data_IF_642777551760
#
_entry.id   IF_642777551760
#
_cell.length_a   1.000
_cell.length_b   1.000
_cell.length_c   1.000
_cell.angle_alpha   90.00
_cell.angle_beta   90.00
_cell.angle_gamma   90.00
#
_symmetry.space_group_name_H-M   'P 1'
#
loop_
_entity.id
_entity.type
_entity.pdbx_description
1 polymer ?
#
# COMPACT_ATOMS: atom_id res chain seq x y z
N UNK A 1 22.55 24.61 -1.89
CA UNK A 1 22.90 23.13 -1.99
C UNK A 1 23.79 22.54 -2.74
N UNK A 2 24.11 21.21 -2.73
CA UNK A 2 24.99 20.47 -3.43
C UNK A 2 24.17 19.70 -4.47
N UNK A 3 24.70 19.39 -5.75
CA UNK A 3 23.71 18.49 -6.48
C UNK A 3 25.25 17.13 -6.84
N UNK A 4 25.29 15.87 -6.47
CA UNK A 4 26.16 14.64 -6.50
C UNK A 4 25.60 14.01 -7.88
N UNK A 5 26.03 13.96 -8.78
CA UNK A 5 26.14 13.18 -10.29
C UNK A 5 27.83 12.10 -9.64
N UNK A 6 26.99 10.55 -10.17
CA UNK A 6 27.89 10.04 -10.20
C UNK A 6 27.76 8.70 -11.47
N UNK A 7 29.04 8.39 -11.61
CA UNK A 7 28.57 7.71 -12.80
C UNK A 7 30.11 6.38 -12.58
N UNK A 8 29.53 5.03 -12.39
CA UNK A 8 30.33 3.66 -12.31
C UNK A 8 30.41 2.75 -13.10
N UNK A 9 32.00 2.77 -13.90
CA UNK A 9 31.94 1.72 -15.01
C UNK A 9 33.18 0.71 -14.44
N UNK A 10 32.77 -0.25 -14.93
CA UNK A 10 33.53 -1.75 -14.06
C UNK A 10 33.43 -2.61 -15.54
N UNK A 11 34.58 -3.60 -15.46
CA UNK A 11 34.41 -4.64 -16.72
C UNK A 11 33.67 -6.05 -16.23
N UNK A 12 32.99 -5.63 -14.80
CA UNK A 12 32.01 -6.64 -14.22
C UNK A 12 30.31 -5.96 -14.10
N UNK A 13 29.37 -6.17 -14.19
CA UNK A 13 28.59 -5.48 -13.53
C UNK A 13 28.26 -4.85 -12.57
N UNK A 14 27.99 -3.71 -12.17
CA UNK A 14 27.91 -2.68 -11.40
C UNK A 14 26.37 -3.34 -11.13
N UNK A 15 26.58 -3.43 -9.80
CA UNK A 15 25.06 -3.92 -9.14
C UNK A 15 24.61 -3.07 -8.06
N UNK A 16 25.30 -2.06 -7.34
CA UNK A 16 25.51 -0.76 -6.53
C UNK A 16 26.39 0.10 -6.23
N UNK A 17 26.01 1.39 -6.28
CA UNK A 17 26.85 2.83 -5.79
C UNK A 17 26.87 3.33 -4.64
N UNK A 18 27.41 3.63 -4.14
CA UNK A 18 27.09 4.19 -2.32
C UNK A 18 28.17 5.59 -2.96
N UNK A 19 27.63 6.47 -2.38
CA UNK A 19 27.93 8.09 -2.68
C UNK A 19 28.22 8.03 -0.76
N UNK A 20 29.54 8.72 -0.60
CA UNK A 20 29.79 8.71 1.51
C UNK A 20 29.44 10.33 1.03
N UNK A 21 28.91 10.84 2.42
CA UNK A 21 29.21 12.76 2.68
C UNK A 21 29.45 12.13 4.00
N UNK A 22 30.31 13.21 4.63
CA UNK A 22 30.60 13.27 6.01
C UNK A 22 30.34 15.14 6.81
N UNK A 23 29.91 14.60 8.37
CA UNK A 23 30.00 16.41 8.67
C UNK A 23 28.47 16.82 8.22
N UNK A 24 27.27 15.70 7.95
CA UNK A 24 26.17 16.01 7.87
C UNK A 24 25.28 16.80 9.53
N UNK A 25 25.12 17.78 9.48
CA UNK A 25 24.49 18.71 10.95
C UNK A 25 23.66 16.87 11.78
N UNK A 26 23.86 16.65 13.10
CA UNK A 26 23.19 15.64 13.59
C UNK A 26 21.37 16.65 14.09
N UNK A 27 21.07 15.74 13.90
CA UNK A 27 19.53 16.52 14.42
C UNK A 27 18.43 15.05 14.57
N UNK A 28 17.07 15.56 14.39
CA UNK A 28 16.03 14.68 14.69
C UNK A 28 15.51 14.60 13.11
N UNK A 29 14.89 13.50 12.76
CA UNK A 29 15.25 13.13 11.59
C UNK A 29 13.30 12.97 11.00
N UNK A 30 13.23 13.34 9.77
CA UNK A 30 12.06 13.05 9.19
C UNK A 30 12.28 12.20 7.95
N UNK A 31 11.72 11.57 7.56
CA UNK A 31 11.51 10.53 6.60
C UNK A 31 10.19 10.87 5.57
N UNK A 32 10.18 10.81 4.20
CA UNK A 32 8.61 11.42 3.26
C UNK A 32 7.90 12.32 3.94
N UNK A 33 8.33 13.07 4.47
CA UNK A 33 7.61 14.44 4.95
C UNK A 33 6.76 14.04 6.52
N UNK A 34 6.70 12.51 6.88
CA UNK A 34 6.68 12.46 8.71
C UNK A 34 6.94 13.38 9.29
N UNK A 35 6.56 13.32 11.31
CA UNK A 35 6.97 13.95 11.77
C UNK A 35 8.86 13.72 11.94
N UNK A 36 9.12 14.54 12.55
CA UNK A 36 9.91 14.28 13.44
C UNK A 36 10.69 13.52 14.39
N UNK A 37 11.82 12.66 14.43
CA UNK A 37 12.03 12.01 16.06
C UNK A 37 13.09 12.03 15.95
N UNK A 38 13.81 12.13 17.16
CA UNK A 38 14.98 12.09 17.75
C UNK A 38 15.77 10.79 17.78
N UNK A 39 16.75 10.75 16.96
CA UNK A 39 17.45 9.33 16.45
C UNK A 39 18.81 9.75 16.42
N UNK A 40 19.52 11.11 16.67
CA UNK A 40 20.35 11.62 16.80
C UNK A 40 21.67 10.86 17.18
N UNK A 41 21.51 10.20 17.61
CA UNK A 41 22.80 8.93 18.27
C UNK A 41 22.32 7.64 17.66
N UNK A 42 21.61 7.35 16.93
CA UNK A 42 21.52 6.11 16.15
C UNK A 42 21.76 5.75 14.64
N UNK A 43 21.98 4.86 14.54
CA UNK A 43 22.35 4.65 13.45
C UNK A 43 20.72 3.90 12.54
N UNK A 44 20.44 4.82 11.40
CA UNK A 44 19.30 4.88 10.69
C UNK A 44 19.49 4.43 9.29
N UNK A 45 18.94 3.19 8.85
CA UNK A 45 18.82 2.61 7.57
C UNK A 45 17.72 3.14 7.18
N UNK A 46 17.20 3.92 5.88
CA UNK A 46 16.10 4.09 5.36
C UNK A 46 15.85 3.38 3.96
N UNK A 47 15.15 2.84 3.64
CA UNK A 47 14.82 2.08 2.47
C UNK A 47 13.66 2.96 1.37
N UNK A 48 13.47 2.89 0.11
CA UNK A 48 12.92 3.33 -0.18
C UNK A 48 12.98 2.39 -2.09
N UNK A 49 12.13 2.00 -2.49
CA UNK A 49 10.79 2.00 -2.13
C UNK A 49 10.34 1.16 -1.22
N UNK A 50 9.25 1.25 -0.23
CA UNK A 50 8.45 1.49 0.59
C UNK A 50 9.30 -0.66 0.98
N UNK A 51 10.34 -0.45 2.34
CA UNK A 51 11.18 -1.54 2.29
C UNK A 51 12.35 -1.77 1.32
N UNK A 52 12.29 -1.64 0.53
CA UNK A 52 13.34 -1.57 -0.63
C UNK A 52 14.46 -2.47 -0.85
N UNK A 53 13.56 -3.40 -0.99
CA UNK A 53 14.24 -5.02 -0.71
C UNK A 53 14.39 -5.69 0.88
N UNK A 54 13.82 -5.13 2.07
CA UNK A 54 13.52 -5.68 2.79
C UNK A 54 12.10 -4.81 3.35
N UNK A 55 11.31 -5.44 2.73
CA UNK A 55 9.97 -4.91 4.12
C UNK A 55 9.48 -4.62 4.56
N UNK A 56 10.03 -5.34 5.60
CA UNK A 56 9.61 -5.15 7.06
C UNK A 56 10.86 -4.25 8.03
N UNK A 57 12.22 -4.49 7.38
CA UNK A 57 13.41 -4.60 8.90
C UNK A 57 14.41 -3.14 8.36
N UNK A 58 13.57 -2.52 6.94
CA UNK A 58 13.95 -1.19 7.19
C UNK A 58 13.65 -0.20 7.20
N UNK A 59 13.92 0.99 7.61
CA UNK A 59 13.03 2.01 7.87
C UNK A 59 12.13 2.51 6.63
N UNK A 60 10.70 2.87 6.22
CA UNK A 60 9.88 2.54 4.89
C UNK A 60 10.25 4.46 4.57
N UNK A 61 10.44 4.53 2.95
CA UNK A 61 10.23 5.61 2.21
C UNK A 61 9.62 5.50 1.09
N UNK A 62 8.71 6.42 1.42
CA UNK A 62 7.16 6.44 0.45
C UNK A 62 7.91 7.19 -0.56
N UNK A 63 9.05 8.33 -0.38
CA UNK A 63 9.26 9.05 -1.40
C UNK A 63 11.24 8.78 -0.95
N UNK A 64 11.93 8.99 -1.98
CA UNK A 64 13.46 9.23 -1.59
C UNK A 64 14.34 10.27 -1.27
N UNK A 65 13.29 10.56 0.21
CA UNK A 65 13.89 12.11 1.01
C UNK A 65 13.71 11.66 2.63
N UNK A 66 14.87 11.99 3.14
CA UNK A 66 15.15 12.71 4.45
C UNK A 66 15.34 13.90 4.43
N UNK A 67 14.77 14.36 5.83
CA UNK A 67 15.29 16.14 6.49
C UNK A 67 15.82 15.34 7.60
N UNK A 68 16.62 16.34 8.12
CA UNK A 68 17.45 16.55 9.03
C UNK A 68 17.30 18.20 9.88
N UNK A 69 17.08 17.85 11.07
CA UNK A 69 16.43 18.98 12.23
C UNK A 69 17.54 19.69 13.24
N UNK A 70 18.60 19.98 12.67
CA UNK A 70 19.80 20.00 13.29
C UNK A 70 19.54 21.95 14.67
N UNK A 71 18.72 22.55 14.13
CA UNK A 71 18.23 23.72 15.56
C UNK A 71 16.93 24.29 14.69
N UNK A 72 16.07 25.23 15.60
CA UNK A 72 14.81 25.10 15.10
C UNK A 72 14.76 25.83 13.58
N UNK A 73 15.57 26.23 13.25
CA UNK A 73 15.79 27.11 11.48
C UNK A 73 16.40 26.56 10.46
N UNK A 74 17.10 25.35 11.03
CA UNK A 74 17.98 24.34 9.99
C UNK A 74 17.65 23.09 9.96
N UNK A 75 17.28 23.18 8.39
CA UNK A 75 16.90 21.60 7.91
C UNK A 75 17.66 21.49 7.06
N UNK A 76 18.46 20.07 6.57
CA UNK A 76 19.65 19.53 5.80
C UNK A 76 18.45 18.47 5.53
N UNK A 77 17.65 18.64 3.69
CA UNK A 77 17.39 17.76 3.04
C UNK A 77 18.15 17.06 2.16
N UNK A 78 18.20 15.49 2.54
CA UNK A 78 18.61 14.16 1.62
C UNK A 78 17.96 13.79 0.38
N UNK A 79 17.89 13.88 -0.85
CA UNK A 79 17.13 13.49 -2.04
C UNK A 79 17.36 13.00 -2.90
N UNK A 80 16.84 11.80 -3.98
CA UNK A 80 17.14 11.42 -4.64
C UNK A 80 16.38 12.20 -6.26
N UNK A 81 16.97 12.72 -7.00
CA UNK A 81 16.06 13.36 -7.94
C UNK A 81 15.76 12.14 -9.11
N UNK A 82 15.53 10.84 -8.63
CA UNK A 82 15.85 10.29 -10.20
C UNK A 82 13.77 9.96 -10.26
N UNK A 83 13.73 9.68 -11.82
CA UNK A 83 12.79 9.83 -12.88
C UNK A 83 11.95 7.85 -12.98
N UNK A 84 13.15 7.51 -11.97
CA UNK A 84 12.16 6.14 -11.67
C UNK A 84 12.67 5.01 -10.22
N UNK A 85 11.45 4.28 -10.61
CA UNK A 85 11.15 3.32 -9.24
C UNK A 85 12.59 2.00 -9.21
N UNK A 86 13.61 2.54 -8.43
CA UNK A 86 14.57 2.11 -7.77
C UNK A 86 15.34 1.71 -6.62
N UNK A 87 16.26 0.75 -6.01
CA UNK A 87 16.32 0.54 -4.83
C UNK A 87 17.42 2.08 -4.49
N UNK A 88 16.62 2.41 -3.16
CA UNK A 88 17.38 3.54 -2.64
C UNK A 88 17.56 3.74 -1.53
N UNK A 89 19.06 3.80 -0.76
CA UNK A 89 18.91 3.97 0.93
C UNK A 89 19.70 5.25 1.21
N UNK A 90 19.37 5.60 2.30
CA UNK A 90 20.24 6.60 3.23
C UNK A 90 20.26 6.10 4.39
N UNK A 91 21.39 5.72 4.94
CA UNK A 91 22.35 5.28 5.56
C UNK A 91 22.91 6.38 6.91
N UNK A 92 22.46 6.76 7.73
CA UNK A 92 23.17 7.30 8.78
C UNK A 92 23.65 7.32 9.90
N UNK A 93 24.99 7.45 9.91
CA UNK A 93 26.35 6.82 10.85
C UNK A 93 26.57 8.02 11.74
N UNK A 94 26.22 8.13 12.93
CA UNK A 94 26.64 9.24 13.64
C UNK A 94 28.15 9.15 14.52
N UNK A 95 28.43 10.30 14.08
CA UNK A 95 30.20 10.34 14.23
C UNK A 95 30.09 11.74 15.19
N UNK A 96 31.63 12.27 15.49
CA UNK A 96 32.07 13.14 16.07
C UNK A 96 31.61 14.77 15.66
N UNK A 97 31.82 14.50 14.24
CA UNK A 97 31.92 15.83 13.44
C UNK A 97 30.65 15.53 12.99
N UNK A 98 29.42 15.40 13.42
CA UNK A 98 28.34 15.04 12.74
C UNK A 98 27.35 13.50 11.69
N UNK A 99 26.69 13.29 10.91
CA UNK A 99 26.87 12.08 10.29
C UNK A 99 27.72 11.71 9.17
N UNK A 100 28.45 10.56 9.21
CA UNK A 100 28.38 9.87 7.84
C UNK A 100 27.31 9.31 7.29
N UNK A 101 26.96 9.78 6.44
CA UNK A 101 25.74 9.33 5.27
C UNK A 101 26.39 8.43 4.11
N UNK A 102 25.73 7.58 4.13
CA UNK A 102 25.93 6.70 2.98
C UNK A 102 24.75 7.01 1.72
N UNK A 103 24.62 7.68 0.70
CA UNK A 103 23.59 7.25 -0.21
C UNK A 103 23.92 6.02 -1.06
N UNK A 104 22.83 5.38 -1.39
CA UNK A 104 23.08 3.80 -1.75
C UNK A 104 22.07 4.17 -2.93
N UNK A 105 22.45 3.81 -4.13
CA UNK A 105 21.98 3.20 -5.21
C UNK A 105 21.82 2.04 -5.30
N UNK A 106 21.02 1.25 -5.64
CA UNK A 106 21.37 -0.09 -6.98
C UNK A 106 20.62 -0.48 -8.75
N UNK A 107 21.42 -0.84 -9.06
CA UNK A 107 20.95 -0.83 -10.17
C UNK A 107 19.80 -1.85 -10.73
N UNK A 108 19.03 -2.02 -11.25
CA UNK A 108 17.94 -2.60 -12.01
C UNK A 108 18.06 -3.93 -11.42
N UNK A 109 17.89 -4.87 -10.81
CA UNK A 109 18.33 -6.24 -10.72
C UNK A 109 18.15 -7.29 -11.87
N UNK A 110 17.18 -6.87 -12.70
CA UNK A 110 17.15 -7.65 -14.15
C UNK A 110 18.32 -7.05 -15.33
N UNK A 111 18.91 -6.21 -15.06
CA UNK A 111 19.87 -5.87 -15.73
C UNK A 111 21.74 -5.70 -15.05
N UNK A 112 22.93 -6.68 -16.22
CA UNK A 112 23.77 -6.54 -16.08
C UNK A 112 24.66 -5.68 -17.12
N UNK A 113 24.08 -3.92 -16.44
CA UNK A 113 25.24 -2.91 -16.84
C UNK A 113 26.21 -2.58 -16.02
N UNK A 114 27.36 -2.43 -17.02
CA UNK A 114 28.77 -2.02 -16.67
C UNK A 114 29.15 -1.25 -16.39
N UNK A 115 28.72 -0.30 -16.65
CA UNK A 115 28.21 1.38 -16.61
C UNK A 115 27.00 1.78 -16.11
N UNK A 116 26.85 2.25 -14.67
CA UNK A 116 25.98 2.39 -14.00
C UNK A 116 25.54 4.13 -13.45
N UNK A 117 25.06 5.01 -14.04
CA UNK A 117 24.77 6.50 -13.73
C UNK A 117 23.79 6.32 -12.80
N UNK A 118 24.25 7.16 -11.61
CA UNK A 118 23.11 6.73 -10.53
C UNK A 118 22.61 8.11 -10.61
N UNK A 119 20.99 8.42 -10.34
CA UNK A 119 20.35 9.92 -9.81
C UNK A 119 21.43 10.55 -9.15
N UNK A 120 21.16 11.68 -10.16
CA UNK A 120 21.48 12.91 -8.97
C UNK A 120 21.28 12.93 -7.73
N UNK A 121 21.89 12.65 -6.23
CA UNK A 121 21.57 13.26 -5.14
C UNK A 121 21.77 14.67 -4.49
N UNK A 122 20.45 15.11 -4.36
CA UNK A 122 20.43 16.47 -3.76
C UNK A 122 20.83 16.82 -2.49
N UNK A 123 21.48 17.56 -1.96
CA UNK A 123 21.78 18.01 -0.27
C UNK A 123 21.68 19.62 -0.52
N UNK A 124 20.79 19.78 0.56
CA UNK A 124 19.96 21.43 0.69
C UNK A 124 19.89 21.29 1.67
N UNK A 125 19.65 22.44 1.95
CA UNK A 125 19.19 23.52 3.33
C UNK A 125 18.40 24.41 3.28
N UNK A 126 17.59 24.55 4.44
CA UNK A 126 16.19 25.26 4.11
C UNK A 126 16.13 25.89 5.94
N UNK A 127 14.97 26.97 5.90
CA UNK A 127 14.63 27.42 7.48
C UNK A 127 13.32 26.69 7.93
N UNK A 128 12.82 26.33 6.93
CA UNK A 128 11.23 25.34 7.11
C UNK A 128 11.19 24.04 6.74
N UNK A 129 10.43 23.18 7.43
CA UNK A 129 10.28 21.69 6.97
C UNK A 129 9.64 21.53 5.43
N UNK A 130 8.78 22.60 5.49
CA UNK A 130 8.03 22.71 4.27
C UNK A 130 8.48 22.87 3.28
N UNK A 131 9.30 23.98 3.11
CA UNK A 131 10.41 23.81 2.32
C UNK A 131 11.60 23.17 1.80
N UNK A 132 11.70 22.53 2.77
CA UNK A 132 12.43 21.14 2.88
C UNK A 132 11.93 19.99 1.90
N UNK A 133 10.66 20.07 2.00
CA UNK A 133 9.88 18.32 1.16
C UNK A 133 9.76 19.22 -0.34
N UNK A 134 9.36 20.71 -0.15
CA UNK A 134 8.36 21.21 -1.85
C UNK A 134 9.42 21.06 -2.60
N UNK A 135 10.77 21.24 -2.78
CA UNK A 135 11.52 21.38 -4.20
C UNK A 135 11.47 19.38 -4.62
N UNK A 136 11.61 18.92 -3.78
CA UNK A 136 11.41 17.35 -4.10
C UNK A 136 10.46 16.47 -4.58
N UNK A 137 8.86 17.08 -3.73
CA UNK A 137 7.61 17.11 -4.15
C UNK A 137 7.36 17.54 -5.56
N UNK A 138 7.86 18.71 -5.85
CA UNK A 138 7.47 19.14 -7.21
C UNK A 138 8.15 18.71 -7.77
N UNK A 139 9.53 18.03 -8.03
CA UNK A 139 10.76 16.61 -9.15
C UNK A 139 9.85 15.35 -8.87
N UNK A 140 8.79 14.90 -8.26
CA UNK A 140 8.58 13.92 -8.67
C UNK A 140 6.97 13.76 -8.75
N UNK A 141 6.15 14.60 -8.60
CA UNK A 141 4.85 15.66 -9.62
C UNK A 141 4.78 15.42 -11.01
N UNK A 142 6.14 15.97 -11.10
CA UNK A 142 6.46 16.10 -12.75
C UNK A 142 7.47 14.97 -13.34
N UNK A 143 8.23 13.92 -12.49
CA UNK A 143 9.01 12.77 -13.03
C UNK A 143 7.64 11.49 -13.19
N UNK A 144 6.65 11.96 -12.67
CA UNK A 144 5.85 10.86 -12.78
C UNK A 144 4.54 11.33 -13.30
N UNK A 145 4.42 12.49 -13.78
CA UNK A 145 3.23 13.10 -14.48
C UNK A 145 1.82 12.80 -13.47
N UNK A 146 2.23 13.13 -11.67
CA UNK A 146 0.65 13.01 -11.33
C UNK A 146 -0.53 13.51 -11.59
N UNK A 147 -1.24 13.05 -11.78
CA UNK A 147 -3.19 13.85 -12.35
C UNK A 147 -3.63 14.43 -11.01
N UNK A 148 -3.81 15.92 -10.64
CA UNK A 148 -4.54 16.30 -9.99
C UNK A 148 -5.96 15.14 -9.56
N UNK A 149 -6.08 14.93 -8.25
CA UNK A 149 -7.61 13.53 -7.78
C UNK A 149 -8.74 14.47 -8.36
N UNK A 150 -8.82 15.53 -8.28
CA UNK A 150 -9.97 16.62 -8.45
C UNK A 150 -10.52 16.64 -10.35
N UNK A 151 -9.59 16.27 -11.24
CA UNK A 151 -9.54 16.08 -12.53
C UNK A 151 -9.40 14.72 -13.38
N UNK A 152 -8.49 13.66 -12.61
CA UNK A 152 -7.93 12.49 -12.84
C UNK A 152 -9.57 11.33 -13.76
N UNK A 153 -8.99 11.40 -14.76
CA UNK A 153 -10.07 10.43 -15.34
C UNK A 153 -10.06 8.99 -15.00
N UNK A 154 -9.58 8.48 -14.05
CA UNK A 154 -9.59 7.28 -13.54
C UNK A 154 -10.15 7.13 -11.82
N UNK A 155 -10.42 8.62 -11.49
CA UNK A 155 -11.84 8.48 -10.16
C UNK A 155 -13.09 8.57 -10.73
N UNK A 156 -13.80 7.99 -10.48
CA UNK A 156 -15.50 7.48 -10.69
C UNK A 156 -15.72 8.66 -9.77
N UNK A 157 -16.73 9.13 -10.58
CA UNK A 157 -17.65 10.64 -9.85
C UNK A 157 -18.46 9.85 -8.52
N UNK A 158 -19.11 9.15 -8.44
CA UNK A 158 -19.32 8.03 -6.87
C UNK A 158 -17.89 8.54 -5.81
N UNK A 159 -16.82 7.84 -5.95
CA UNK A 159 -16.07 8.20 -5.01
C UNK A 159 -15.64 9.35 -4.47
N UNK A 160 -15.90 10.81 -5.33
CA UNK A 160 -15.54 11.94 -4.32
C UNK A 160 -16.77 12.50 -3.66
N UNK A 161 -18.04 11.49 -3.64
CA UNK A 161 -19.07 11.48 -2.90
C UNK A 161 -19.19 10.39 -1.64
N UNK A 162 -18.24 9.84 -1.76
CA UNK A 162 -17.79 8.44 -0.49
C UNK A 162 -17.15 9.38 1.15
N UNK A 163 -18.27 8.52 2.09
CA UNK A 163 -17.87 9.53 3.33
C UNK A 163 -17.50 7.85 4.23
N UNK A 164 -17.80 7.31 3.89
CA UNK A 164 -17.22 5.89 4.95
C UNK A 164 -16.83 4.59 3.66
N UNK A 165 -15.86 4.05 4.28
CA UNK A 165 -15.34 2.60 4.08
C UNK A 165 -16.08 2.21 5.17
N UNK A 166 -16.65 0.93 4.26
CA UNK A 166 -17.06 -0.31 5.30
C UNK A 166 -16.47 -1.66 4.84
N UNK A 167 -15.46 -2.31 5.47
CA UNK A 167 -14.42 -3.38 5.40
C UNK A 167 -15.34 -4.52 6.15
N UNK A 168 -15.54 -5.46 5.30
CA UNK A 168 -16.35 -6.64 5.49
C UNK A 168 -15.53 -7.74 5.38
N UNK A 169 -15.06 -8.21 6.67
CA UNK A 169 -14.27 -9.21 6.71
C UNK A 169 -14.80 -10.52 6.79
N UNK A 170 -14.38 -11.84 5.63
CA UNK A 170 -14.95 -12.73 5.63
C UNK A 170 -14.75 -13.88 6.05
N UNK A 171 -13.95 -14.89 5.33
CA UNK A 171 -13.30 -15.87 5.97
C UNK A 171 -11.46 -15.69 6.35
N UNK A 172 -11.55 -15.94 7.50
CA UNK A 172 -9.93 -15.65 7.94
C UNK A 172 -8.98 -16.91 7.80
N UNK A 173 -7.48 -16.56 7.41
CA UNK A 173 -6.73 -17.53 6.84
C UNK A 173 -6.71 -19.03 7.70
N UNK A 174 -7.08 -18.92 9.25
CA UNK A 174 -7.51 -20.30 9.42
C UNK A 174 -8.66 -20.90 9.30
N UNK A 175 -9.01 -20.33 8.61
CA UNK A 175 -10.61 -21.01 8.27
C UNK A 175 -12.22 -20.80 8.74
N UNK A 176 -12.01 -20.16 9.78
CA UNK A 176 -12.84 -19.02 10.40
C UNK A 176 -13.39 -18.26 9.78
N UNK A 177 -15.02 -18.26 9.74
CA UNK A 177 -15.52 -17.04 8.86
C UNK A 177 -16.36 -16.22 9.83
N UNK A 178 -15.86 -15.09 10.01
CA UNK A 178 -16.17 -13.69 10.32
C UNK A 178 -17.91 -13.28 10.13
N UNK A 179 -18.16 -13.38 8.78
CA UNK A 179 -19.49 -12.54 7.96
C UNK A 179 -19.42 -13.81 7.06
N UNK A 180 -20.01 -14.13 6.60
CA UNK A 180 -20.24 -15.11 5.43
C UNK A 180 -21.24 -14.03 4.32
N UNK A 181 -21.51 -14.29 2.97
CA UNK A 181 -22.27 -13.38 2.12
C UNK A 181 -23.67 -13.04 3.04
N UNK A 182 -24.08 -13.93 3.21
CA UNK A 182 -25.88 -13.52 3.88
C UNK A 182 -25.70 -12.58 5.28
N UNK A 183 -24.33 -12.71 5.47
CA UNK A 183 -24.18 -11.98 7.17
C UNK A 183 -23.95 -10.43 6.79
N UNK A 184 -22.85 -10.28 5.43
CA UNK A 184 -22.31 -9.27 5.20
C UNK A 184 -23.44 -8.37 4.49
N UNK A 185 -24.32 -8.83 3.57
CA UNK A 185 -25.81 -8.70 3.41
C UNK A 185 -26.77 -8.19 4.41
N UNK A 186 -26.58 -8.69 5.26
CA UNK A 186 -27.79 -8.03 6.52
C UNK A 186 -27.23 -6.75 7.49
N UNK A 187 -25.75 -6.73 7.48
CA UNK A 187 -25.08 -5.72 7.62
C UNK A 187 -25.51 -4.32 6.74
N UNK A 188 -25.22 -4.76 5.21
CA UNK A 188 -25.53 -4.01 4.50
C UNK A 188 -26.86 -3.00 4.56
N UNK A 189 -27.79 -3.80 4.59
CA UNK A 189 -29.28 -3.20 5.16
C UNK A 189 -29.21 -2.83 6.20
N UNK A 190 -28.22 -2.85 7.38
CA UNK A 190 -28.32 -1.94 8.66
C UNK A 190 -27.70 -1.09 8.39
N UNK A 191 -26.75 -0.83 7.80
CA UNK A 191 -25.69 0.59 7.75
C UNK A 191 -26.39 1.33 6.29
N UNK A 192 -27.46 0.84 5.38
CA UNK A 192 -28.36 1.87 4.79
C UNK A 192 -29.44 2.36 5.11
N UNK A 193 -29.85 2.24 6.60
CA UNK A 193 -30.21 2.78 7.54
C UNK A 193 -29.87 3.49 8.43
N UNK A 194 -28.54 3.79 8.42
CA UNK A 194 -27.70 4.96 9.35
C UNK A 194 -26.95 6.27 8.34
N UNK A 195 -26.64 5.69 7.17
CA UNK A 195 -26.33 6.00 5.90
C UNK A 195 -26.69 5.65 4.81
N UNK A 196 -26.54 6.80 3.80
CA UNK A 196 -27.41 5.97 2.17
C UNK A 196 -26.29 5.40 1.31
N UNK A 197 -26.83 4.40 1.36
CA UNK A 197 -25.74 3.33 0.50
C UNK A 197 -24.60 4.16 -0.67
N UNK A 198 -25.37 4.70 -1.41
CA UNK A 198 -24.58 5.45 -2.57
C UNK A 198 -23.21 6.38 -1.56
N UNK A 199 -23.22 6.58 -0.56
CA UNK A 199 -21.81 7.11 0.61
C UNK A 199 -21.01 6.26 0.74
N UNK A 200 -20.96 4.65 0.43
CA UNK A 200 -20.79 4.14 1.40
C UNK A 200 -19.67 2.73 0.19
N UNK A 201 -18.58 2.71 -0.17
CA UNK A 201 -17.99 1.88 -0.06
C UNK A 201 -17.45 0.65 0.53
N UNK A 202 -18.15 -0.38 0.50
CA UNK A 202 -17.79 -1.99 0.77
C UNK A 202 -16.70 -2.35 0.01
N UNK A 203 -15.57 -2.63 1.41
CA UNK A 203 -14.32 -3.52 1.03
C UNK A 203 -14.82 -4.79 1.70
N UNK A 204 -14.69 -5.61 0.73
CA UNK A 204 -14.62 -7.01 0.86
C UNK A 204 -13.49 -7.93 1.01
N UNK A 205 -12.97 -7.90 2.07
CA UNK A 205 -11.97 -7.96 2.45
C UNK A 205 -11.86 -9.88 3.04
N UNK A 206 -11.04 -10.60 2.24
CA UNK A 206 -11.25 -12.40 2.47
C UNK A 206 -12.21 -12.62 1.88
N UNK A 207 -12.54 -12.41 0.86
CA UNK A 207 -14.04 -12.88 0.30
C UNK A 207 -14.07 -14.14 -0.48
N UNK A 208 -12.41 -14.35 -0.34
CA UNK A 208 -12.15 -15.83 -1.41
C UNK A 208 -11.81 -16.69 0.03
N UNK A 209 -11.20 -16.09 1.14
CA UNK A 209 -10.39 -17.41 2.18
C UNK A 209 -8.90 -16.76 2.12
N UNK A 210 -8.58 -15.96 1.14
CA UNK A 210 -7.28 -15.24 1.51
C UNK A 210 -6.49 -16.29 0.87
N UNK A 211 -5.11 -15.88 1.75
CA UNK A 211 -3.63 -16.32 1.40
C UNK A 211 -3.67 -17.89 1.52
N UNK A 212 -3.49 -18.93 2.22
CA UNK A 212 -3.42 -20.13 2.01
C UNK A 212 -4.91 -20.98 1.52
N UNK A 213 -5.71 -19.97 1.48
CA UNK A 213 -7.38 -21.16 1.28
C UNK A 213 -7.34 -21.15 -0.23
N UNK A 214 -7.25 -19.68 -1.22
CA UNK A 214 -7.84 -19.88 -2.67
C UNK A 214 -6.19 -18.62 -3.47
N UNK A 215 -5.83 -18.20 -2.88
CA UNK A 215 -4.46 -17.04 -3.38
C UNK A 215 -3.76 -18.55 -4.68
N UNK A 216 -3.68 -18.15 -6.25
CA UNK A 216 -3.91 -16.87 -6.45
C UNK A 216 -5.03 -17.43 -7.81
N UNK A 217 -6.05 -18.40 -7.12
CA UNK A 217 -7.18 -18.47 -7.70
C UNK A 217 -8.06 -17.72 -7.58
N UNK A 218 -8.59 -17.04 -6.60
CA UNK A 218 -9.53 -15.83 -6.58
C UNK A 218 -10.82 -15.97 -6.96
N UNK A 219 -11.52 -17.53 -6.15
CA UNK A 219 -12.96 -18.09 -6.45
C UNK A 219 -13.82 -17.75 -5.16
N UNK A 220 -15.20 -17.42 -5.75
CA UNK A 220 -15.90 -17.46 -4.54
C UNK A 220 -15.74 -18.77 -3.73
N UNK A 221 -16.29 -18.55 -2.09
CA UNK A 221 -16.23 -19.19 -1.34
C UNK A 221 -17.43 -20.30 -1.00
N UNK A 222 -17.33 -21.54 -1.52
CA UNK A 222 -18.27 -22.42 -1.37
C UNK A 222 -19.58 -22.30 0.14
N UNK A 223 -18.37 -22.08 1.32
CA UNK A 223 -18.44 -21.94 3.09
C UNK A 223 -19.08 -20.96 3.13
N UNK A 224 -19.24 -20.02 2.48
CA UNK A 224 -19.68 -18.57 2.96
C UNK A 224 -20.83 -18.55 1.68
N UNK A 225 -20.97 -19.52 1.28
CA UNK A 225 -22.55 -19.21 0.58
C UNK A 225 -22.37 -18.70 -0.72
N UNK A 226 -21.75 -19.49 -2.04
CA UNK A 226 -20.79 -19.74 -3.26
C UNK A 226 -21.63 -18.51 -4.25
N UNK A 227 -21.79 -19.10 -4.87
CA UNK A 227 -21.66 -18.17 -6.47
C UNK A 227 -23.11 -17.41 -6.02
N UNK A 228 -24.04 -18.20 -5.46
CA UNK A 228 -25.33 -17.32 -5.94
C UNK A 228 -25.63 -16.41 -4.21
N UNK A 229 -24.92 -16.73 -3.01
CA UNK A 229 -24.93 -15.77 -1.94
C UNK A 229 -23.69 -14.72 -2.33
N UNK A 230 -22.84 -14.87 -2.82
CA UNK A 230 -22.09 -13.89 -3.32
C UNK A 230 -22.13 -12.76 -4.10
N UNK A 231 -23.17 -13.29 -5.68
CA UNK A 231 -23.97 -12.70 -6.40
C UNK A 231 -25.08 -11.77 -5.83
N UNK A 232 -25.64 -12.39 -4.86
CA UNK A 232 -27.09 -11.98 -4.26
C UNK A 232 -26.55 -10.46 -3.51
N UNK A 233 -25.22 -10.81 -2.41
CA UNK A 233 -24.29 -9.69 -2.15
C UNK A 233 -24.35 -8.43 -2.21
N UNK A 234 -23.74 -8.75 -3.69
CA UNK A 234 -23.31 -7.60 -4.65
C UNK A 234 -24.35 -6.95 -5.22
N UNK A 235 -25.25 -7.68 -6.18
CA UNK A 235 -26.17 -7.53 -6.28
C UNK A 235 -27.64 -6.42 -5.34
N UNK A 236 -27.58 -7.04 -4.63
CA UNK A 236 -28.38 -6.12 -3.84
C UNK A 236 -28.00 -5.06 -2.90
N UNK A 237 -26.54 -5.24 -2.97
CA UNK A 237 -25.70 -3.77 -2.22
C UNK A 237 -25.39 -2.53 -3.22
N UNK A 238 -25.68 -3.21 -4.01
CA UNK A 238 -25.70 -1.76 -5.56
C UNK A 238 -26.90 -1.44 -5.34
N UNK A 239 -28.46 -2.06 -5.50
CA UNK A 239 -29.18 -1.23 -5.00
C UNK A 239 -29.67 -0.94 -4.04
N UNK A 240 -29.14 -0.75 -3.29
CA UNK A 240 -29.24 0.05 -2.13
C UNK A 240 -28.45 1.10 -2.07
N UNK A 241 -27.49 1.42 -2.69
CA UNK A 241 -26.28 2.19 -3.22
C UNK A 241 -25.10 2.10 -3.57
N UNK A 242 -24.55 0.80 -2.78
CA UNK A 242 -23.39 0.60 -1.90
C UNK A 242 -22.47 0.89 -3.25
N UNK A 243 -21.33 0.64 -3.20
CA UNK A 243 -19.68 0.17 -3.79
C UNK A 243 -19.44 -0.66 -3.89
N UNK A 244 -19.21 -2.22 -4.38
CA UNK A 244 -18.69 -2.81 -4.01
C UNK A 244 -16.80 -3.72 -4.60
N UNK A 245 -16.45 -3.61 -3.96
CA UNK A 245 -14.58 -3.77 -4.12
C UNK A 245 -14.32 -5.00 -3.41
N UNK A 246 -13.97 -6.44 -3.88
CA UNK A 246 -13.40 -7.27 -3.35
C UNK A 246 -11.69 -7.21 -3.27
N UNK A 247 -11.43 -7.92 -2.63
CA UNK A 247 -9.61 -7.56 -2.43
C UNK A 247 -8.87 -8.87 -2.97
N UNK A 248 -7.84 -8.38 -3.77
CA UNK A 248 -6.48 -9.58 -4.33
C UNK A 248 -5.05 -9.32 -3.91
N UNK A 249 -4.57 -10.42 -3.79
CA UNK A 249 -3.47 -10.54 -3.25
C UNK A 249 -2.30 -10.04 -4.68
N UNK A 250 -1.67 -9.09 -4.58
CA UNK A 250 -1.05 -8.37 -5.76
C UNK A 250 -0.12 -9.21 -6.00
N UNK A 251 0.82 -9.63 -4.69
CA UNK A 251 2.09 -10.02 -5.18
C UNK A 251 2.22 -11.43 -4.26
N UNK A 252 1.00 -12.05 -4.15
CA UNK A 252 1.27 -13.40 -3.42
C UNK A 252 0.63 -14.84 -3.81
N UNK A 253 1.11 -15.89 -3.73
CA UNK A 253 0.36 -16.71 -4.50
C UNK A 253 1.01 -18.07 -3.67
N UNK A 254 0.06 -18.72 -3.45
CA UNK A 254 -0.04 -20.44 -2.46
C UNK A 254 0.48 -21.07 -3.52
N UNK A 255 1.90 -21.70 -3.08
CA UNK A 255 2.68 -22.88 -3.62
C UNK A 255 1.95 -23.95 -3.76
N UNK A 256 1.53 -24.43 -2.93
CA UNK A 256 0.72 -25.67 -3.17
C UNK A 256 -1.12 -25.56 -3.43
N UNK A 257 -1.46 -24.65 -3.86
CA UNK A 257 -2.61 -24.33 -5.26
C UNK A 257 -2.47 -25.18 -6.05
N UNK A 258 -3.57 -25.74 -6.78
CA UNK A 258 -3.56 -26.11 -8.80
C UNK A 258 -3.06 -24.62 -9.30
N UNK A 259 -2.09 -24.90 -10.19
CA UNK A 259 -2.44 -23.96 -11.10
C UNK A 259 -0.84 -23.88 -10.97
N UNK A 260 -0.49 -23.58 -9.99
CA UNK A 260 1.27 -23.10 -9.41
C UNK A 260 1.49 -23.04 -10.29
N UNK A 261 2.10 -24.40 -11.28
CA UNK A 261 3.48 -24.73 -12.16
C UNK A 261 3.05 -23.56 -13.18
N UNK A 262 1.97 -22.66 -13.59
CA UNK A 262 1.88 -22.06 -14.59
C UNK A 262 2.27 -20.42 -14.34
N UNK A 263 2.70 -20.09 -13.31
CA UNK A 263 3.17 -18.75 -12.98
C UNK A 263 4.23 -18.79 -11.59
N UNK A 264 5.07 -20.49 -11.45
CA UNK A 264 6.29 -20.16 -10.41
C UNK A 264 7.28 -19.57 -11.13
N UNK A 265 7.04 -19.54 -12.38
CA UNK A 265 8.38 -18.59 -13.06
C UNK A 265 8.15 -17.36 -12.26
N UNK A 266 7.32 -16.78 -11.98
CA UNK A 266 7.15 -15.48 -11.43
C UNK A 266 7.06 -14.84 -10.08
N UNK A 267 7.87 -16.17 -9.75
CA UNK A 267 8.54 -15.65 -8.01
C UNK A 267 9.26 -14.78 -8.26
N UNK A 268 9.57 -13.86 -7.21
CA UNK A 268 10.67 -13.02 -7.03
C UNK A 268 11.62 -13.37 -6.58
N UNK A 269 13.05 -13.01 -6.52
CA UNK A 269 14.74 -13.21 -6.37
C UNK A 269 15.38 -11.80 -6.21
N UNK A 270 15.73 -11.84 -4.95
CA UNK A 270 16.73 -11.26 -4.83
C UNK A 270 17.95 -10.90 -5.84
N UNK A 271 19.01 -9.97 -5.61
CA UNK A 271 20.13 -10.01 -6.86
C UNK A 271 21.50 -10.93 -6.21
N UNK A 272 20.93 -11.57 -5.25
CA UNK A 272 21.82 -12.81 -4.44
C UNK A 272 20.93 -13.80 -5.08
N UNK A 273 20.14 -13.80 -5.30
CA UNK A 273 19.30 -15.14 -5.91
C UNK A 273 18.41 -15.51 -5.27
N UNK A 274 18.23 -15.46 -4.38
CA UNK A 274 17.70 -16.27 -2.99
C UNK A 274 16.07 -16.05 -3.18
N UNK A 275 15.13 -16.65 -3.72
CA UNK A 275 13.61 -16.25 -3.57
C UNK A 275 13.47 -15.55 -2.28
N UNK A 276 12.24 -14.68 -2.70
CA UNK A 276 11.01 -14.03 -1.60
C UNK A 276 10.02 -14.89 -1.42
N UNK A 277 10.02 -15.05 -0.23
CA UNK A 277 8.74 -15.41 0.38
C UNK A 277 7.99 -14.27 1.05
N UNK A 278 6.65 -14.69 1.32
CA UNK A 278 5.91 -13.62 1.92
C UNK A 278 5.92 -13.75 2.89
N UNK A 279 6.79 -13.59 3.94
CA UNK A 279 6.68 -13.99 5.52
C UNK A 279 6.02 -12.83 6.13
N UNK A 280 4.68 -13.02 6.38
CA UNK A 280 3.66 -12.50 7.09
C UNK A 280 3.78 -13.33 8.24
N UNK A 281 3.09 -12.40 9.53
CA UNK A 281 2.33 -13.26 10.61
C UNK A 281 0.96 -13.84 10.38
N UNK A 282 1.25 -15.17 11.29
CA UNK A 282 0.40 -16.12 10.79
C UNK A 282 -0.29 -16.42 12.74
N UNK A 283 -1.02 -17.43 12.32
CA UNK A 283 -1.92 -17.45 13.71
C UNK A 283 -1.04 -18.13 15.02
N UNK A 284 0.05 -18.87 14.72
CA UNK A 284 1.57 -19.58 15.28
C UNK A 284 2.51 -18.08 15.51
N UNK A 285 2.15 -17.20 14.95
CA UNK A 285 2.96 -16.49 14.79
C UNK A 285 4.86 -16.39 14.48
N UNK A 286 4.67 -17.47 13.57
CA UNK A 286 5.88 -17.90 13.09
C UNK A 286 6.26 -17.11 11.89
N UNK A 287 5.32 -16.49 11.05
CA UNK A 287 5.40 -15.88 9.58
C UNK A 287 5.61 -15.89 8.87
N UNK A 288 4.85 -17.61 8.60
CA UNK A 288 4.58 -18.57 6.95
C UNK A 288 6.41 -19.14 7.04
N UNK A 289 6.89 -19.29 7.72
CA UNK A 289 7.99 -20.15 7.66
C UNK A 289 8.43 -21.33 6.92
N UNK A 290 7.00 -22.03 6.80
CA UNK A 290 6.56 -23.17 5.99
C UNK A 290 6.72 -22.66 4.33
N UNK A 291 7.36 -21.49 3.76
CA UNK A 291 7.42 -21.37 2.62
C UNK A 291 6.27 -21.43 1.47
N UNK A 292 5.03 -21.55 1.72
CA UNK A 292 4.01 -21.55 1.12
C UNK A 292 3.80 -20.41 0.02
N UNK A 293 3.80 -19.01 0.92
CA UNK A 293 3.57 -18.20 -0.24
C UNK A 293 4.61 -17.69 -0.63
N UNK A 294 4.75 -17.70 -2.38
CA UNK A 294 5.86 -16.80 -2.81
C UNK A 294 5.27 -15.51 -2.96
N UNK A 295 6.40 -14.99 -3.09
CA UNK A 295 6.32 -13.44 -3.82
C UNK A 295 6.29 -12.95 -4.96
N UNK A 296 4.90 -12.66 -5.50
CA UNK A 296 5.20 -12.28 -6.97
C UNK A 296 5.34 -11.52 -7.67
N UNK A 297 6.01 -11.18 -8.67
CA UNK A 297 6.24 -10.50 -9.74
C UNK A 297 5.75 -10.19 -10.59
N UNK A 298 4.64 -8.99 -10.80
CA UNK A 298 4.14 -8.30 -11.90
C UNK A 298 4.71 -7.92 -13.30
N UNK A 299 5.90 -7.66 -13.26
CA UNK A 299 6.71 -7.76 -14.60
C UNK A 299 6.54 -8.75 -15.18
N UNK A 300 6.58 -10.18 -14.64
CA UNK A 300 6.46 -11.01 -15.54
C UNK A 300 5.13 -11.68 -15.74
N UNK A 301 5.00 -11.58 -17.09
CA UNK A 301 3.96 -12.03 -17.79
C UNK A 301 2.58 -13.32 -16.96
N UNK A 302 3.39 -14.47 -16.97
CA UNK A 302 2.67 -15.39 -16.45
C UNK A 302 1.79 -14.84 -15.36
N UNK A 303 2.53 -14.08 -14.32
CA UNK A 303 1.68 -13.56 -12.92
C UNK A 303 0.62 -12.52 -13.56
N UNK A 304 1.09 -11.87 -14.00
CA UNK A 304 0.49 -10.49 -14.55
C UNK A 304 -0.88 -11.10 -15.43
N UNK A 305 -0.77 -11.62 -16.21
CA UNK A 305 -2.10 -11.81 -17.30
C UNK A 305 -2.81 -13.02 -16.50
N UNK A 306 -2.77 -13.68 -15.30
CA UNK A 306 -3.15 -14.19 -14.44
C UNK A 306 -3.71 -13.45 -13.48
N UNK A 307 -3.16 -12.64 -12.73
CA UNK A 307 -3.91 -12.03 -11.40
C UNK A 307 -5.00 -11.24 -12.55
N UNK A 308 -4.48 -10.40 -13.83
CA UNK A 308 -5.42 -9.07 -14.39
C UNK A 308 -6.54 -10.38 -15.38
N UNK A 309 -6.99 -11.36 -15.48
CA UNK A 309 -7.54 -12.34 -15.67
C UNK A 309 -9.43 -12.18 -14.73
N UNK A 310 -8.40 -12.76 -13.45
CA UNK A 310 -8.82 -12.84 -12.51
C UNK A 310 -9.77 -12.03 -11.56
N UNK A 311 -9.26 -10.51 -12.31
CA UNK A 311 -9.92 -9.44 -11.87
C UNK A 311 -10.83 -8.92 -12.51
N UNK A 312 -10.29 -9.42 -13.95
CA UNK A 312 -11.28 -9.12 -15.56
C UNK A 312 -12.75 -9.95 -15.32
N UNK A 313 -12.01 -11.16 -15.23
CA UNK A 313 -13.52 -12.04 -14.53
C UNK A 313 -14.61 -11.57 -13.28
N UNK A 314 -13.82 -11.23 -12.10
CA UNK A 314 -14.83 -10.88 -11.50
C UNK A 314 -15.45 -9.46 -11.38
N UNK A 315 -14.57 -8.45 -12.04
CA UNK A 315 -15.83 -7.13 -12.60
C UNK A 315 -17.27 -7.62 -13.86
N UNK A 316 -16.55 -8.62 -14.81
CA UNK A 316 -17.49 -9.07 -15.92
C UNK A 316 -18.57 -9.81 -15.14
N UNK A 317 -18.37 -10.93 -14.59
CA UNK A 317 -19.20 -11.67 -13.82
C UNK A 317 -20.39 -10.92 -12.88
N UNK A 318 -20.01 -10.37 -11.82
CA UNK A 318 -20.55 -9.89 -10.85
C UNK A 318 -20.28 -8.27 -11.30
N UNK A 319 -20.31 -7.58 -11.58
CA UNK A 319 -20.24 -6.47 -12.04
C UNK A 319 -19.65 -5.45 -10.79
N UNK A 320 -18.72 -5.90 -10.02
CA UNK A 320 -18.10 -4.95 -8.86
C UNK A 320 -17.61 -3.48 -9.00
N UNK A 321 -17.67 -2.56 -8.26
CA UNK A 321 -17.53 -1.43 -9.14
C UNK A 321 -15.86 -1.19 -8.77
N UNK A 322 -15.31 -1.99 -8.01
CA UNK A 322 -13.73 -1.54 -7.64
C UNK A 322 -12.96 -2.73 -7.53
N UNK A 323 -11.51 -2.79 -7.57
CA UNK A 323 -10.81 -3.86 -6.57
C UNK A 323 -9.87 -3.37 -6.20
N UNK A 324 -9.17 -3.87 -4.92
CA UNK A 324 -8.39 -3.69 -3.87
C UNK A 324 -7.14 -4.49 -4.26
N UNK A 325 -6.09 -3.83 -4.49
CA UNK A 325 -4.82 -4.69 -4.66
C UNK A 325 -3.92 -4.67 -3.28
N UNK A 326 -3.80 -6.00 -2.64
CA UNK A 326 -3.14 -6.18 -1.05
C UNK A 326 -1.61 -5.73 -1.57
N UNK A 327 -0.78 -5.30 -0.83
CA UNK A 327 0.57 -5.33 -0.44
C UNK A 327 1.05 -4.34 -1.73
N UNK A 328 -0.02 -3.78 -2.00
CA UNK A 328 0.68 -2.86 -3.64
C UNK A 328 1.54 -1.79 -3.60
N UNK A 329 2.19 -1.39 -2.17
CA UNK A 329 2.85 -0.93 -1.87
C UNK A 329 4.31 -1.67 -1.94
N UNK A 330 4.37 -2.54 -1.86
CA UNK A 330 5.74 -3.49 -1.38
C UNK A 330 6.15 -3.82 -3.17
N UNK A 331 7.40 -3.31 -3.01
CA UNK A 331 8.33 -3.49 -4.22
C UNK A 331 9.65 -4.12 -3.69
N UNK A 332 10.26 -5.29 -4.69
CA UNK A 332 11.47 -5.33 -4.64
C UNK A 332 12.44 -5.15 -6.35
N UNK A 333 13.41 -5.13 -5.78
CA UNK A 333 14.56 -5.08 -6.61
C UNK A 333 14.65 -6.42 -7.27
N UNK A 334 13.73 -7.39 -8.18
CA UNK A 334 13.94 -8.83 -8.85
C UNK A 334 15.16 -8.94 -9.51
N UNK A 335 15.29 -9.62 -9.80
CA UNK A 335 16.37 -10.52 -11.09
C UNK A 335 15.30 -11.02 -12.28
N UNK A 336 14.51 -10.52 -12.62
CA UNK A 336 13.44 -10.99 -13.91
C UNK A 336 13.06 -10.22 -14.15
N UNK A 337 11.98 -9.30 -13.51
CA UNK A 337 11.70 -7.56 -14.36
C UNK A 337 11.03 -6.42 -13.84
N UNK A 338 10.87 -6.01 -14.19
CA UNK A 338 10.50 -4.46 -13.17
C UNK A 338 8.60 -4.83 -12.69
N UNK A 339 8.76 -4.90 -11.40
CA UNK A 339 7.30 -5.09 -10.78
C UNK A 339 6.41 -3.21 -10.84
N UNK A 340 6.90 -2.26 -11.33
CA UNK A 340 6.51 -1.35 -10.59
C UNK A 340 5.58 -1.03 -12.00
N UNK A 341 6.72 -1.68 -13.27
CA UNK A 341 6.03 -1.40 -14.75
C UNK A 341 4.97 -2.09 -14.97
N UNK A 342 4.74 -3.61 -14.01
CA UNK A 342 3.83 -4.40 -14.60
C UNK A 342 2.87 -4.35 -14.08
N UNK A 343 2.93 -3.74 -12.98
CA UNK A 343 1.43 -3.50 -12.30
C UNK A 343 1.19 -2.23 -12.46
N UNK A 344 1.67 -1.13 -13.46
CA UNK A 344 1.10 0.13 -14.19
C UNK A 344 0.74 -0.64 -14.84
N UNK A 345 0.97 -1.49 -16.16
CA UNK A 345 0.39 -2.14 -17.35
C UNK A 345 -0.79 -2.73 -16.66
N UNK A 346 -0.88 -3.58 -15.77
CA UNK A 346 -2.32 -3.90 -15.59
C UNK A 346 -3.16 -3.38 -15.13
N UNK A 347 -2.97 -2.12 -14.03
CA UNK A 347 -3.63 -1.56 -13.98
C UNK A 347 -4.34 -0.73 -14.72
N UNK A 348 -3.64 -0.42 -15.91
CA UNK A 348 -3.78 0.83 -17.16
C UNK A 348 -4.95 -0.30 -18.18
N UNK A 349 -4.50 -1.73 -18.56
CA UNK A 349 -5.31 -2.08 -19.00
C UNK A 349 -6.49 -2.76 -18.76
N UNK A 350 -6.63 -3.24 -17.46
CA UNK A 350 -8.02 -3.06 -16.42
C UNK A 350 -8.59 -1.90 -16.70
N UNK A 351 -8.29 -0.65 -16.97
CA UNK A 351 -8.93 0.58 -16.96
C UNK A 351 -9.21 0.94 -18.20
N UNK A 352 -8.33 0.47 -19.30
CA UNK A 352 -9.22 0.47 -20.59
C UNK A 352 -10.12 -0.57 -21.19
N UNK A 353 -10.56 -1.73 -19.99
CA UNK A 353 -11.41 -2.17 -20.33
C UNK A 353 -12.62 -1.77 -19.34
N UNK A 354 -12.13 -1.55 -18.50
CA UNK A 354 -13.62 -1.04 -17.40
C UNK A 354 -13.16 0.27 -16.78
N UNK A 355 -13.74 1.14 -17.58
CA UNK A 355 -12.99 2.95 -17.67
C UNK A 355 -13.95 3.01 -15.98
N UNK A 356 -14.74 2.80 -15.99
CA UNK A 356 -15.92 2.87 -14.43
C UNK A 356 -15.50 2.39 -13.25
N UNK A 357 -14.13 1.34 -13.45
CA UNK A 357 -14.42 0.52 -12.21
C UNK A 357 -12.77 1.20 -11.62
N UNK A 358 -12.63 1.37 -10.31
CA UNK A 358 -11.98 1.74 -10.01
C UNK A 358 -10.90 0.76 -9.08
N UNK A 359 -9.44 1.07 -9.19
CA UNK A 359 -8.26 0.73 -8.65
C UNK A 359 -7.99 1.27 -7.02
N UNK A 360 -8.16 0.38 -6.11
CA UNK A 360 -7.35 1.07 -4.50
C UNK A 360 -6.20 0.00 -4.81
N UNK A 361 -5.45 0.79 -4.13
CA UNK A 361 -3.95 -0.40 -3.30
C UNK A 361 -3.85 -0.03 -2.09
N UNK A 362 -3.14 -1.11 -1.08
CA UNK A 362 -2.86 -1.23 0.07
C UNK A 362 -1.31 -0.48 -0.13
N UNK A 363 -1.05 -0.05 0.83
CA UNK A 363 -0.18 0.69 0.88
C UNK A 363 0.39 1.84 -0.44
N UNK A 364 1.79 2.49 -0.03
CA UNK A 364 2.10 3.21 -1.65
C UNK A 364 3.46 3.67 -1.02
N UNK A 365 3.94 3.75 -2.10
CA UNK A 365 5.26 4.40 -3.10
C UNK A 365 4.69 5.65 -3.83
N UNK A 366 5.55 6.76 -3.42
CA UNK A 366 5.20 7.40 -4.80
C UNK A 366 4.88 7.73 -6.05
N UNK A 367 6.03 6.79 -6.97
CA UNK A 367 5.32 6.70 -8.31
C UNK A 367 3.83 5.76 -8.84
N UNK A 368 3.31 5.61 -7.74
CA UNK A 368 1.84 4.90 -7.65
C UNK A 368 0.95 5.96 -7.82
N UNK A 369 1.07 6.96 -7.48
CA UNK A 369 0.32 8.16 -7.12
C UNK A 369 -0.04 8.50 -8.73
N UNK A 370 0.70 8.15 -9.94
CA UNK A 370 0.46 8.25 -11.11
C UNK A 370 -0.94 7.45 -11.70
N UNK A 371 -0.86 6.70 -11.09
CA UNK A 371 -2.39 5.60 -11.76
C UNK A 371 -3.54 4.74 -10.69
N UNK A 372 -3.04 4.52 -9.87
CA UNK A 372 -4.15 4.38 -8.48
C UNK A 372 -4.05 5.57 -7.40
N UNK A 373 -5.65 5.96 -7.34
CA UNK A 373 -6.40 7.13 -6.91
C UNK A 373 -6.69 7.11 -5.55
N UNK A 374 -6.81 5.45 -5.22
CA UNK A 374 -7.10 5.56 -3.48
C UNK A 374 -6.44 4.44 -3.10
N UNK A 375 -6.02 4.58 -1.64
CA UNK A 375 -5.42 3.86 -1.03
C UNK A 375 -5.78 3.26 0.36
N UNK A 376 -5.31 2.27 0.96
CA UNK A 376 -5.51 2.08 1.95
C UNK A 376 -4.30 1.83 3.09
N UNK A 377 -4.18 2.51 4.04
CA UNK A 377 -3.11 3.08 4.72
C UNK A 377 -2.21 4.08 4.75
N UNK A 378 -1.76 5.00 4.94
CA UNK A 378 -0.84 5.91 4.74
C UNK A 378 -1.36 6.89 4.84
N UNK A 379 -0.69 7.90 3.87
CA UNK A 379 -1.44 9.45 3.59
C UNK A 379 -1.28 10.19 4.46
N UNK A 380 -0.84 10.28 5.92
CA UNK A 380 -0.95 10.92 7.07
C UNK A 380 0.34 11.29 7.19
N UNK A 381 0.92 11.31 6.39
CA UNK A 381 2.53 12.45 6.56
C UNK A 381 2.77 13.81 6.83
N UNK A 382 2.92 14.32 8.03
CA UNK A 382 2.50 15.34 8.15
C UNK A 382 2.73 16.86 7.53
N UNK A 383 4.64 16.94 7.06
CA UNK A 383 4.51 17.43 5.81
C UNK A 383 4.60 17.14 4.81
N UNK A 384 3.76 15.89 4.64
CA UNK A 384 3.49 15.60 2.55
C UNK A 384 2.15 15.84 2.27
N UNK A 385 1.37 15.95 3.15
CA UNK A 385 0.09 15.08 3.33
C UNK A 385 -0.61 16.30 2.18
N UNK A 386 -0.61 17.38 1.99
CA UNK A 386 -1.49 17.92 0.99
C UNK A 386 -1.14 17.96 -0.61
N UNK A 387 0.39 17.62 -0.59
CA UNK A 387 1.34 16.97 -1.67
C UNK A 387 0.81 15.70 -2.02
N UNK A 388 0.45 14.80 -1.25
CA UNK A 388 -0.07 13.21 -1.63
C UNK A 388 -1.24 13.76 -1.40
N UNK A 389 -2.59 13.75 -0.99
CA UNK A 389 -3.73 14.51 -1.35
C UNK A 389 -4.12 15.28 -2.18
N UNK A 390 -3.60 15.96 -2.78
CA UNK A 390 -3.43 16.60 -4.09
C UNK A 390 -3.75 15.54 -5.39
N UNK A 391 -3.26 14.18 -4.99
CA UNK A 391 -3.29 13.69 -6.24
C UNK A 391 -3.85 12.26 -5.70
N UNK A 392 -4.16 11.30 -4.54
CA UNK A 392 -5.24 10.14 -4.21
C UNK A 392 -5.59 10.36 -2.78
N UNK A 393 -6.66 9.95 -2.57
CA UNK A 393 -7.07 9.74 -1.43
C UNK A 393 -6.95 8.42 -0.41
N UNK A 394 -7.51 8.33 0.66
CA UNK A 394 -6.80 7.06 1.72
C UNK A 394 -7.57 7.07 2.36
N UNK A 395 -7.87 5.63 2.57
CA UNK A 395 -8.84 5.25 3.99
C UNK A 395 -7.93 4.54 5.19
N UNK A 396 -8.32 4.66 6.51
CA UNK A 396 -7.77 3.93 7.62
C UNK A 396 -8.06 2.10 7.26
N UNK A 397 -6.63 1.79 8.03
CA UNK A 397 -6.16 0.81 7.84
C UNK A 397 -7.34 -0.18 8.90
N UNK A 398 -7.10 0.81 10.05
CA UNK A 398 -7.75 0.19 11.54
C UNK A 398 -8.71 1.50 11.70
N UNK A 399 -9.79 1.22 11.99
CA UNK A 399 -10.86 2.16 12.90
C UNK A 399 -11.80 1.37 13.80
N UNK A 400 -11.87 1.95 15.14
CA UNK A 400 -12.87 1.51 15.60
C UNK A 400 -14.25 1.57 15.33
N UNK A 401 -15.35 0.11 15.59
CA UNK A 401 -14.62 -0.94 16.47
C UNK A 401 -13.98 -2.23 15.79
N UNK A 402 -12.72 -2.65 16.01
CA UNK A 402 -12.24 -3.71 15.74
C UNK A 402 -12.11 -4.77 16.97
N UNK A 403 -13.34 -5.13 17.66
CA UNK A 403 -13.15 -6.83 18.06
C UNK A 403 -13.04 -7.41 17.34
N UNK A 404 -12.26 -8.46 18.39
CA UNK A 404 -12.36 -10.13 17.34
C UNK A 404 -11.22 -10.46 16.91
N UNK A 405 -11.51 -11.55 16.43
CA UNK A 405 -10.22 -12.39 16.19
C UNK A 405 -9.14 -12.00 14.77
N UNK A 406 -9.14 -10.99 14.40
CA UNK A 406 -8.34 -10.58 13.48
C UNK A 406 -8.65 -9.18 13.01
N UNK A 407 -7.87 -8.69 11.83
CA UNK A 407 -7.82 -7.71 11.88
C UNK A 407 -8.64 -7.06 10.38
N UNK A 408 -8.70 -6.36 9.90
CA UNK A 408 -9.13 -6.06 8.04
C UNK A 408 -8.67 -6.90 7.27
N UNK A 409 -7.48 -7.57 8.10
CA UNK A 409 -6.51 -7.97 6.54
C UNK A 409 -5.61 -8.60 6.80
N UNK A 410 -4.97 -8.38 7.81
CA UNK A 410 -3.60 -8.15 7.89
C UNK A 410 -3.09 -8.61 8.98
N UNK A 411 -3.76 -8.35 10.13
CA UNK A 411 -2.95 -8.26 11.70
C UNK A 411 -3.76 -9.01 12.48
N UNK A 412 -3.45 -9.83 12.79
CA UNK A 412 -3.77 -11.45 13.64
C UNK A 412 -3.62 -10.65 15.02
N UNK A 413 -2.18 -9.75 15.27
CA UNK A 413 -1.43 -9.35 16.34
C UNK A 413 -2.63 -8.26 17.28
N UNK A 414 -3.85 -8.08 16.39
CA UNK A 414 -4.62 -7.05 16.95
C UNK A 414 -5.88 -8.21 18.08
N UNK A 415 -6.14 -9.31 18.15
CA UNK A 415 -6.83 -9.97 18.57
C UNK A 415 -7.40 -9.64 19.81
N UNK A 416 -8.70 -9.21 20.04
CA UNK A 416 -9.45 -8.49 21.11
C UNK A 416 -8.78 -7.56 21.62
N UNK A 417 -8.59 -6.62 20.57
CA UNK A 417 -7.84 -5.33 20.87
C UNK A 417 -9.19 -4.47 20.68
N UNK A 418 -10.05 -3.60 21.32
CA UNK A 418 -10.99 -2.70 20.79
C UNK A 418 -10.38 -1.54 21.82
N UNK A 419 -9.96 -0.36 21.16
CA UNK A 419 -9.78 0.97 21.88
C UNK A 419 -10.29 1.50 21.90
N UNK A 420 -11.31 2.23 22.39
CA UNK A 420 -12.48 3.09 22.65
C UNK A 420 -12.06 4.27 22.51
N UNK A 421 -11.20 4.81 22.99
CA UNK A 421 -10.33 6.20 23.03
C UNK A 421 -10.07 6.47 22.04
N UNK A 422 -10.02 6.10 21.06
CA UNK A 422 -9.61 6.24 19.54
C UNK A 422 -10.66 6.49 18.90
N UNK A 423 -11.68 7.01 18.88
CA UNK A 423 -12.90 6.98 18.19
C UNK A 423 -12.66 8.21 17.38
N UNK A 424 -11.74 9.06 17.64
CA UNK A 424 -11.67 10.18 16.39
C UNK A 424 -11.14 9.71 15.28
N UNK A 425 -11.98 9.93 14.17
CA UNK A 425 -11.37 9.63 12.46
C UNK A 425 -10.36 10.68 12.91
N UNK A 426 -9.49 9.77 11.73
CA UNK A 426 -8.23 10.74 10.81
C UNK A 426 -8.68 11.72 10.24
N UNK A 427 -8.30 13.28 10.39
CA UNK A 427 -8.94 14.01 9.52
C UNK A 427 -8.59 13.77 7.76
N UNK A 428 -7.38 12.95 7.79
CA UNK A 428 -6.72 13.28 6.55
C UNK A 428 -7.37 12.41 5.66
N UNK A 429 -8.19 10.88 6.33
CA UNK A 429 -8.61 9.88 5.51
C UNK A 429 -10.07 9.96 5.54
N UNK A 430 -10.35 8.91 4.52
CA UNK A 430 -12.21 8.60 4.55
C UNK A 430 -12.68 7.97 5.67
N UNK A 431 -13.32 8.10 7.14
CA UNK A 431 -13.85 6.98 7.70
C UNK A 431 -13.96 5.52 7.25
N UNK A 432 -13.41 4.88 8.31
CA UNK A 432 -13.91 3.75 8.01
C UNK A 432 -14.06 3.10 8.90
N UNK A 433 -15.28 1.80 9.04
CA UNK A 433 -15.54 1.07 10.10
C UNK A 433 -15.03 -0.78 9.28
N UNK A 434 -14.87 -1.16 10.30
CA UNK A 434 -13.86 -2.64 10.30
C UNK A 434 -15.39 -4.18 11.04
N UNK A 435 -15.60 -4.94 10.49
CA UNK A 435 -16.62 -5.67 10.79
C UNK A 435 -15.79 -6.69 10.86
N UNK A 436 -15.33 -7.46 11.97
CA UNK A 436 -14.90 -9.22 12.44
C UNK A 436 -15.62 -9.64 12.85
N UNK A 437 -15.90 -10.97 13.18
CA UNK A 437 -16.69 -11.59 14.19
C UNK A 437 -18.09 -11.20 15.09
N UNK A 438 -18.21 -10.96 15.66
CA UNK A 438 -19.29 -10.51 16.80
C UNK A 438 -19.45 -8.99 16.76
N UNK A 439 -18.47 -8.24 15.83
CA UNK A 439 -18.71 -6.50 15.98
C UNK A 439 -20.11 -6.45 15.77
N UNK A 440 -20.93 -6.55 14.86
CA UNK A 440 -22.20 -6.04 14.23
C UNK A 440 -22.93 -6.69 15.32
N UNK A 441 -23.03 -7.47 16.24
CA UNK A 441 -23.92 -7.73 16.56
C UNK A 441 -23.81 -6.75 18.50
N UNK A 442 -22.19 -6.81 18.80
CA UNK A 442 -21.82 -6.40 20.20
C UNK A 442 -21.61 -4.63 20.23
N UNK A 443 -21.21 -4.25 18.78
CA UNK A 443 -20.61 -2.62 18.58
C UNK A 443 -21.52 -1.94 18.13
N UNK A 444 -22.73 -2.29 18.01
CA UNK A 444 -23.86 -1.23 17.13
C UNK A 444 -24.00 -0.28 17.48
N UNK A 445 -23.82 0.49 18.62
CA UNK A 445 -23.63 1.79 19.26
C UNK A 445 -22.66 2.56 18.75
N UNK A 446 -21.48 1.70 18.37
CA UNK A 446 -20.51 2.36 18.53
C UNK A 446 -20.00 2.40 17.02
N UNK A 447 -20.63 1.50 15.90
CA UNK A 447 -20.66 1.54 14.52
C UNK A 447 -21.82 2.89 14.63
N UNK A 448 -22.79 3.52 15.22
CA UNK A 448 -23.63 4.65 14.56
C UNK A 448 -22.83 5.59 14.73
N UNK A 449 -22.31 5.49 16.22
CA UNK A 449 -20.94 7.03 16.26
C UNK A 449 -20.26 6.98 15.43
N UNK A 450 -19.66 6.47 14.50
CA UNK A 450 -18.97 6.21 13.68
C UNK A 450 -19.51 7.00 12.40
N UNK A 451 -20.49 5.93 12.25
CA UNK A 451 -20.97 6.18 10.75
C UNK A 451 -21.74 8.30 11.12
N UNK A 452 -22.29 8.43 12.47
CA UNK A 452 -22.83 9.80 12.54
C UNK A 452 -21.77 10.59 12.11
N UNK A 453 -20.45 10.32 12.63
CA UNK A 453 -19.11 11.52 12.38
C UNK A 453 -18.88 11.31 11.15
N UNK A 454 -18.87 10.15 10.53
CA UNK A 454 -18.81 10.48 9.28
C UNK A 454 -19.30 11.14 8.34
N UNK A 455 -20.99 11.21 8.70
CA UNK A 455 -22.39 11.87 7.75
C UNK A 455 -22.09 13.38 8.27
N UNK A 456 -21.59 13.53 9.41
CA UNK A 456 -21.23 15.34 9.87
C UNK A 456 -20.21 15.63 9.22
N UNK A 457 -19.25 14.90 9.10
CA UNK A 457 -17.95 15.34 8.54
C UNK A 457 -17.96 15.28 6.78
N UNK A 458 -18.99 14.71 5.68
CA UNK A 458 -19.48 15.09 5.04
C UNK A 458 -20.96 15.96 4.06
N UNK A 459 -21.15 16.76 5.53
CA UNK A 459 -22.48 16.97 5.36
C UNK A 459 -24.04 16.84 5.15
N UNK A 460 -23.80 15.74 5.50
CA UNK A 460 -25.33 15.23 5.27
C UNK A 460 -26.05 14.24 6.23
#
# INVERSE_FOLDING_TARGET
>A
GVEIDVTATMDQPVKTVTTIVRGVPRGKLSSSGGDFADVRDNEILLGYPFGGGDLFNAGGLTTPVAVIQSADDAYTTLSSLDDKVRTKRIYLQPGENGYKVELIHEAEGWLDLKTLRVPTWKISHTKTPEAAYAAHYEHIRTAYHFPDYATRPDVPAWLHDTALVLTLHGQHYTGYIFNDYARQLEILRWVNTQIPGKRVLAFLSSWDGRYYWDYPNYTVNDRMGGDAGFRALVTEGQKMGFRMMPMFGMNSANKKQPGWARIADAVTHKVDGDEVDLNWVDWDNDRHQEGWLGYMNLGVPSWRNHLQGRIDEMITKYGVDAYFLDIAGGWINDTKADMHAGMRTMVNELRAKHPNVLCCGEMHYDAMLEFIPLYHSGGGARYAKDYIQRHAKFFSHLSTPAPGRGSSGVHEAGFGRFNTETLQLNATSIPTLQLVDDTFDKQRETMAAVIKQARERAGI
#
